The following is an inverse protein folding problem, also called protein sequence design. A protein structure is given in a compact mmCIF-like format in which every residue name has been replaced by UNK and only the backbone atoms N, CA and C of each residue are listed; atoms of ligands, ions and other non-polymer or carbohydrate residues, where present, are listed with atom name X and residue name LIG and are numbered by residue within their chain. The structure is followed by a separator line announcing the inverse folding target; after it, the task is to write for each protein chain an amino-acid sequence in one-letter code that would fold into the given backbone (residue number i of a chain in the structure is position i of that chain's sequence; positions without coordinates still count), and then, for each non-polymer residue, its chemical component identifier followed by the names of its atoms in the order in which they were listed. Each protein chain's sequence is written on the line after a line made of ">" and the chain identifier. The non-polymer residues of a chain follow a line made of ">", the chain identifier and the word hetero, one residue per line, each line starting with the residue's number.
data_IF_152683137208
#
_entry.id   IF_152683137208
#
_cell.length_a   1.000
_cell.length_b   1.000
_cell.length_c   1.000
_cell.angle_alpha   90.00
_cell.angle_beta   90.00
_cell.angle_gamma   90.00
#
_symmetry.space_group_name_H-M   'P 1'
#
loop_
_entity.id
_entity.type
_entity.pdbx_description
1 polymer ?
#
# COMPACT_ATOMS: atom_id res chain seq x y z
N UNK A 1 -11.54 22.85 -3.81
CA UNK A 1 -9.99 21.87 -4.17
C UNK A 1 -9.61 21.51 -3.12
N UNK A 2 -9.13 22.55 -1.92
CA UNK A 2 -8.13 22.39 -0.86
C UNK A 2 -9.04 21.43 -0.20
N UNK A 3 -10.22 21.24 0.40
CA UNK A 3 -10.47 20.24 1.15
C UNK A 3 -10.19 18.89 0.41
N UNK A 4 -10.25 18.41 -0.49
CA UNK A 4 -10.09 17.20 -1.28
C UNK A 4 -8.51 16.97 -1.15
N UNK A 5 -7.50 18.09 -1.01
CA UNK A 5 -6.83 17.66 -0.91
C UNK A 5 -5.84 17.20 0.58
N UNK A 6 -6.72 17.49 1.77
CA UNK A 6 -6.28 16.71 2.77
C UNK A 6 -7.36 15.42 3.27
N UNK A 7 -7.94 15.11 2.38
CA UNK A 7 -8.37 13.95 2.39
C UNK A 7 -7.64 12.81 1.52
N UNK A 8 -6.78 13.27 0.03
CA UNK A 8 -6.45 12.34 -0.42
C UNK A 8 -4.56 12.13 0.61
N UNK A 9 -4.57 13.60 0.84
CA UNK A 9 -2.88 13.07 2.11
C UNK A 9 -3.27 12.16 3.36
N UNK A 10 -4.23 12.19 3.57
CA UNK A 10 -5.00 10.79 4.47
C UNK A 10 -5.03 9.49 4.21
N UNK A 11 -5.55 9.49 2.84
CA UNK A 11 -5.78 8.75 1.89
C UNK A 11 -4.49 7.89 1.61
N UNK A 12 -3.23 8.59 1.01
CA UNK A 12 -2.25 8.33 0.51
C UNK A 12 -1.22 7.78 2.56
N UNK A 13 -1.17 8.46 3.25
CA UNK A 13 -0.39 7.58 4.17
C UNK A 13 -0.95 6.54 4.80
N UNK A 14 -2.77 6.56 4.75
CA UNK A 14 -2.81 5.23 5.07
C UNK A 14 -2.46 4.06 4.35
N UNK A 15 -2.48 4.68 2.70
CA UNK A 15 -2.18 3.53 1.73
C UNK A 15 -0.75 2.99 2.12
N UNK A 16 -0.29 3.76 2.42
CA UNK A 16 1.49 3.16 2.99
C UNK A 16 1.10 2.49 4.11
N UNK A 17 0.96 2.88 4.93
CA UNK A 17 0.86 2.14 6.58
C UNK A 17 0.21 0.42 5.67
N UNK A 18 -0.81 0.79 5.17
CA UNK A 18 -1.29 -0.16 4.23
C UNK A 18 -0.60 -1.55 4.07
N UNK A 19 0.28 -1.02 2.58
CA UNK A 19 1.24 -1.53 2.28
C UNK A 19 2.57 -2.00 3.25
N UNK A 20 3.26 -1.27 4.13
CA UNK A 20 3.85 -1.63 4.82
C UNK A 20 3.32 -2.89 5.94
N UNK A 21 2.06 -2.94 6.56
CA UNK A 21 1.24 -3.92 6.68
C UNK A 21 1.39 -5.69 6.09
N UNK A 22 1.16 -5.21 4.93
CA UNK A 22 1.10 -6.15 3.86
C UNK A 22 2.46 -7.18 3.60
N UNK A 23 4.02 -6.15 3.43
CA UNK A 23 5.42 -6.50 3.57
C UNK A 23 5.36 -7.26 4.85
N UNK A 24 5.01 -6.89 6.76
CA UNK A 24 5.38 -7.81 7.23
C UNK A 24 4.58 -8.87 7.51
N UNK A 25 3.03 -9.12 6.89
CA UNK A 25 2.50 -9.81 6.96
C UNK A 25 3.11 -11.31 6.17
N UNK A 26 3.34 -10.84 4.94
CA UNK A 26 4.34 -11.76 4.23
C UNK A 26 5.93 -12.13 4.41
N UNK A 27 6.47 -11.32 5.19
CA UNK A 27 7.66 -11.48 5.63
C UNK A 27 7.31 -12.26 7.14
N UNK A 28 6.16 -12.50 7.93
CA UNK A 28 5.79 -13.52 8.98
C UNK A 28 5.41 -15.12 8.62
N UNK A 29 4.76 -14.57 7.43
CA UNK A 29 4.14 -15.47 6.55
C UNK A 29 5.06 -16.97 5.84
N UNK A 30 6.16 -16.08 4.94
CA UNK A 30 7.77 -16.93 4.84
C UNK A 30 8.81 -17.17 5.83
N UNK A 31 8.34 -16.82 6.75
CA UNK A 31 9.01 -17.51 7.83
C UNK A 31 8.99 -18.76 8.46
N UNK A 32 7.84 -19.04 8.30
CA UNK A 32 6.73 -20.20 8.90
C UNK A 32 7.24 -21.30 8.50
N UNK A 33 7.30 -22.41 9.18
CA UNK A 33 7.92 -23.55 8.80
C UNK A 33 6.92 -24.64 8.76
N UNK A 34 5.84 -24.44 9.28
CA UNK A 34 4.85 -24.99 9.23
C UNK A 34 4.14 -25.86 8.07
N UNK A 35 4.31 -25.01 7.79
CA UNK A 35 3.73 -25.46 5.79
C UNK A 35 4.71 -26.57 5.11
N UNK A 36 6.04 -26.73 5.73
CA UNK A 36 6.85 -28.01 5.29
C UNK A 36 6.12 -29.24 5.96
N UNK A 37 6.21 -29.58 7.73
CA UNK A 37 5.19 -30.32 7.71
C UNK A 37 3.49 -31.23 7.77
N UNK A 38 3.85 -32.03 7.12
CA UNK A 38 2.56 -32.53 7.12
C UNK A 38 2.05 -33.09 7.85
N UNK A 39 1.67 -32.97 9.07
CA UNK A 39 1.36 -33.58 10.23
C UNK A 39 1.08 -32.37 11.35
N UNK A 40 0.88 -31.21 10.69
CA UNK A 40 0.35 -30.21 11.77
C UNK A 40 -0.78 -30.19 12.61
N UNK A 41 -0.72 -30.10 13.73
CA UNK A 41 -2.38 -29.98 13.89
C UNK A 41 -3.43 -28.85 14.26
N UNK A 42 -4.84 -28.63 14.02
CA UNK A 42 -5.10 -27.53 13.68
C UNK A 42 -4.78 -26.71 14.81
N UNK A 43 -4.34 -27.37 16.01
CA UNK A 43 -4.00 -26.19 17.39
C UNK A 43 -2.69 -25.87 16.82
N UNK A 44 -1.62 -25.94 16.28
CA UNK A 44 -0.76 -25.09 16.05
C UNK A 44 -0.63 -24.70 14.91
N UNK A 45 -1.83 -24.71 14.23
CA UNK A 45 -1.95 -23.88 12.94
C UNK A 45 -2.85 -22.62 13.24
N UNK A 46 -3.25 -22.37 14.22
CA UNK A 46 -4.28 -21.67 15.19
C UNK A 46 -3.26 -20.54 15.87
N UNK A 47 -2.19 -20.91 16.41
CA UNK A 47 -0.97 -20.30 17.05
C UNK A 47 -0.01 -19.93 16.19
N UNK A 48 -0.08 -20.22 15.26
CA UNK A 48 0.99 -20.18 13.92
C UNK A 48 1.07 -18.66 13.65
N UNK A 49 2.03 -18.67 13.05
CA UNK A 49 2.84 -16.78 12.43
C UNK A 49 1.67 -16.78 10.66
N UNK A 50 1.35 -17.44 10.38
CA UNK A 50 0.75 -17.91 9.58
C UNK A 50 -1.17 -17.25 9.50
N UNK A 51 -1.63 -17.64 10.95
CA UNK A 51 -2.78 -17.93 11.01
C UNK A 51 -3.28 -15.89 12.03
N UNK A 52 -2.41 -15.90 12.79
CA UNK A 52 -2.08 -14.56 13.74
C UNK A 52 -2.43 -13.36 13.12
N UNK A 53 -1.33 -13.07 12.04
CA UNK A 53 -1.47 -11.93 11.10
C UNK A 53 -2.52 -11.82 10.68
N UNK A 54 -3.23 -12.33 9.61
CA UNK A 54 -4.60 -12.38 8.61
C UNK A 54 -5.93 -12.33 9.89
N UNK A 55 -5.95 -12.47 11.08
CA UNK A 55 -7.03 -12.54 12.00
C UNK A 55 -7.05 -11.54 12.55
N UNK A 56 -6.08 -10.88 12.58
CA UNK A 56 -5.84 -9.46 13.07
C UNK A 56 -6.27 -8.60 12.27
N UNK A 57 -6.01 -8.75 11.12
CA UNK A 57 -6.53 -7.97 10.03
C UNK A 57 -8.06 -7.96 9.81
N UNK A 58 -8.72 -9.21 9.51
CA UNK A 58 -9.81 -9.45 9.30
C UNK A 58 -10.60 -8.69 10.49
N UNK A 59 -10.20 -8.88 12.16
CA UNK A 59 -10.63 -8.01 12.92
C UNK A 59 -10.59 -7.06 12.92
N UNK A 60 -9.43 -6.10 12.29
CA UNK A 60 -9.61 -4.79 11.97
C UNK A 60 -10.36 -4.11 11.29
N UNK A 61 -10.62 -4.67 10.07
CA UNK A 61 -11.63 -4.72 8.39
C UNK A 61 -12.70 -4.74 9.30
N UNK A 62 -13.17 -6.22 10.09
CA UNK A 62 -14.40 -6.16 10.58
C UNK A 62 -14.95 -4.73 11.66
N UNK A 63 -14.00 -4.27 12.42
CA UNK A 63 -14.48 -2.97 13.13
C UNK A 63 -14.69 -2.18 12.25
N UNK A 64 -14.02 -1.84 11.56
CA UNK A 64 -13.67 -0.57 10.31
C UNK A 64 -15.09 -0.68 9.96
N UNK A 65 -15.33 -1.87 9.45
CA UNK A 65 -16.90 -1.92 8.96
C UNK A 65 -18.19 -1.98 9.68
N UNK A 66 -18.23 -1.91 10.64
CA UNK A 66 -19.10 -1.42 11.77
C UNK A 66 -18.83 -0.38 12.60
N UNK A 67 -17.84 0.54 12.51
CA UNK A 67 -17.79 1.80 12.73
C UNK A 67 -18.30 2.84 11.70
N UNK A 68 -17.58 2.48 10.53
CA UNK A 68 -17.48 3.01 9.32
C UNK A 68 -19.27 3.66 9.42
N UNK A 69 -20.24 2.29 9.14
CA UNK A 69 -21.25 2.97 8.75
C UNK A 69 -22.12 3.79 10.08
N UNK A 70 -21.53 3.48 11.55
CA UNK A 70 -22.26 3.94 12.88
C UNK A 70 -21.97 5.93 12.54
N UNK A 71 -20.55 6.20 12.16
CA UNK A 71 -19.75 7.21 12.26
C UNK A 71 -20.58 7.59 11.07
N UNK A 72 -20.52 7.48 10.01
CA UNK A 72 -21.44 8.48 8.73
C UNK A 72 -22.97 8.60 9.23
N UNK A 73 -23.88 7.71 10.00
CA UNK A 73 -25.11 8.21 10.43
C UNK A 73 -25.40 8.96 11.02
N UNK A 74 -23.98 9.08 12.09
CA UNK A 74 -24.00 10.27 13.33
C UNK A 74 -23.87 11.68 12.54
N UNK A 75 -23.13 11.77 11.68
CA UNK A 75 -22.50 12.74 11.33
C UNK A 75 -23.58 13.30 10.31
N UNK A 76 -24.35 12.43 9.20
CA UNK A 76 -25.75 12.90 8.47
C UNK A 76 -26.54 13.69 9.56
N UNK A 77 -26.72 12.21 10.32
CA UNK A 77 -27.97 13.17 11.28
C UNK A 77 -27.92 14.79 11.77
N UNK A 78 -26.15 15.23 12.29
CA UNK A 78 -26.11 16.32 12.61
C UNK A 78 -25.42 17.12 11.64
N UNK A 79 -26.16 17.25 10.26
CA UNK A 79 -25.93 17.88 8.96
C UNK A 79 -24.82 18.51 9.01
N UNK A 80 -23.93 17.56 8.69
CA UNK A 80 -22.04 17.40 8.44
C UNK A 80 -21.94 17.68 7.11
N UNK A 81 -21.26 18.21 6.30
CA UNK A 81 -20.95 18.12 4.69
C UNK A 81 -20.61 17.17 4.20
N UNK A 82 -20.64 16.87 2.98
CA UNK A 82 -20.23 15.70 2.54
C UNK A 82 -18.50 15.73 2.17
N UNK A 83 -17.86 16.89 2.20
CA UNK A 83 -16.48 16.65 2.48
C UNK A 83 -15.84 16.15 3.79
N UNK A 84 -16.83 16.27 5.19
CA UNK A 84 -16.90 15.84 6.54
C UNK A 84 -17.05 14.32 6.16
N UNK A 85 -17.78 13.82 5.69
CA UNK A 85 -18.15 12.43 5.41
C UNK A 85 -16.87 11.90 4.94
N UNK A 86 -16.54 12.55 3.94
CA UNK A 86 -14.70 11.77 3.03
C UNK A 86 -13.78 12.13 4.18
N UNK A 87 -13.57 13.20 4.84
CA UNK A 87 -12.25 13.19 5.68
C UNK A 87 -12.68 12.27 6.80
N UNK A 88 -13.73 12.01 7.51
CA UNK A 88 -13.85 10.99 8.15
C UNK A 88 -13.96 9.88 8.03
N UNK A 89 -14.17 9.34 7.00
CA UNK A 89 -13.94 7.69 5.89
C UNK A 89 -12.65 7.59 5.71
N UNK A 90 -11.91 8.59 5.28
CA UNK A 90 -10.39 8.58 5.01
C UNK A 90 -9.72 8.63 6.50
N UNK A 91 -9.95 9.77 7.75
CA UNK A 91 -9.27 9.43 9.23
C UNK A 91 -9.77 8.12 9.68
N UNK A 92 -10.77 7.38 9.14
CA UNK A 92 -10.94 5.73 10.36
C UNK A 92 -9.80 5.31 9.94
N UNK A 93 -10.13 5.59 8.29
CA UNK A 93 -9.00 4.05 7.51
C UNK A 93 -7.35 4.32 8.14
N UNK A 94 -6.88 5.32 8.26
CA UNK A 94 -5.93 6.09 8.57
C UNK A 94 -5.30 5.35 10.26
N UNK A 95 -6.46 5.75 11.30
CA UNK A 95 -6.33 5.31 12.67
C UNK A 95 -6.34 3.69 12.86
N UNK A 96 -7.10 3.05 12.00
CA UNK A 96 -6.96 1.20 12.21
C UNK A 96 -6.23 0.96 11.73
N UNK A 97 -5.01 1.43 10.28
CA UNK A 97 -3.94 1.54 9.76
C UNK A 97 -2.84 0.79 10.86
N UNK A 98 -2.74 2.20 11.31
CA UNK A 98 -1.55 3.17 12.06
C UNK A 98 -1.31 1.74 13.72
N UNK A 99 -2.23 1.31 14.25
CA UNK A 99 -1.80 0.49 15.16
C UNK A 99 -1.20 -0.78 14.49
N UNK A 100 -2.33 -1.65 13.71
CA UNK A 100 -1.73 -2.88 12.92
C UNK A 100 -0.50 -2.94 12.18
N UNK A 101 0.10 -1.82 11.69
CA UNK A 101 1.11 -1.41 10.82
C UNK A 101 2.59 -1.86 12.25
N UNK A 102 1.87 -0.88 13.43
CA UNK A 102 3.56 -0.76 14.69
C UNK A 102 3.21 -2.02 15.38
N UNK A 103 2.01 -2.88 15.72
CA UNK A 103 1.71 -3.67 15.93
C UNK A 103 2.60 -5.24 15.08
N UNK A 104 2.45 -5.44 13.97
CA UNK A 104 2.96 -6.29 12.77
C UNK A 104 4.53 -5.87 12.79
N UNK A 105 4.84 -4.67 13.09
CA UNK A 105 6.48 -4.56 12.89
C UNK A 105 7.44 -4.79 14.31
N UNK A 106 6.18 -4.67 15.55
CA UNK A 106 7.48 -4.92 16.76
C UNK A 106 7.32 -7.04 16.57
N UNK A 107 6.50 -7.15 15.93
CA UNK A 107 6.16 -8.50 16.20
C UNK A 107 7.33 -9.65 14.63
N UNK A 108 7.17 -8.88 13.74
CA UNK A 108 8.45 -9.10 12.87
C UNK A 108 9.74 -8.82 12.95
N UNK A 109 9.87 -7.39 14.02
CA UNK A 109 11.22 -7.26 14.76
C UNK A 109 11.74 -8.53 15.30
N UNK A 110 10.85 -8.93 16.21
CA UNK A 110 11.41 -9.85 17.41
C UNK A 110 11.28 -11.59 16.52
N UNK A 111 10.71 -11.80 15.35
CA UNK A 111 10.72 -12.66 14.64
C UNK A 111 12.05 -12.95 14.23
N UNK A 112 12.86 -11.87 13.09
CA UNK A 112 12.79 -11.49 11.74
C UNK A 112 14.36 -10.54 12.41
N UNK A 113 15.15 -11.45 11.83
CA UNK A 113 16.40 -9.52 11.71
C UNK A 113 16.13 -9.05 10.50
N UNK A 114 15.78 -7.79 10.60
CA UNK A 114 15.33 -7.08 9.63
C UNK A 114 16.41 -5.95 9.58
N UNK A 115 17.22 -6.21 8.23
CA UNK A 115 18.36 -5.34 7.99
C UNK A 115 17.99 -4.37 6.79
N UNK A 116 17.24 -3.18 7.38
CA UNK A 116 16.97 -1.77 6.66
C UNK A 116 18.28 -1.50 6.13
N UNK A 117 18.04 -1.24 4.85
CA UNK A 117 19.25 -0.69 3.98
C UNK A 117 19.04 0.70 3.68
N UNK A 118 18.98 1.94 4.34
CA UNK A 118 18.87 3.19 5.05
C UNK A 118 19.34 4.24 3.03
N UNK A 119 20.28 3.63 2.99
CA UNK A 119 20.76 3.88 1.28
C UNK A 119 19.79 3.69 0.32
N UNK A 120 18.98 2.51 0.23
CA UNK A 120 18.16 2.14 -0.78
C UNK A 120 16.67 2.72 -0.34
N UNK A 121 16.74 2.91 0.53
CA UNK A 121 15.05 3.42 0.62
C UNK A 121 15.55 5.27 0.73
N UNK A 122 16.39 5.87 0.75
CA UNK A 122 16.96 7.13 0.50
C UNK A 122 16.94 7.21 -1.28
N UNK A 123 17.02 6.53 -2.05
CA UNK A 123 17.16 6.72 -3.58
C UNK A 123 15.94 6.12 -3.55
N UNK A 124 14.80 5.81 -3.74
CA UNK A 124 13.60 5.31 -3.96
C UNK A 124 12.68 6.33 -3.24
N UNK A 125 13.05 7.34 -2.80
CA UNK A 125 12.37 8.53 -1.65
C UNK A 125 12.52 9.29 -2.42
N UNK A 126 14.03 9.60 -3.45
CA UNK A 126 14.95 10.24 -4.27
C UNK A 126 14.01 10.08 -5.73
N UNK A 127 14.11 9.13 -5.93
CA UNK A 127 13.31 8.80 -7.18
C UNK A 127 11.52 8.92 -7.41
N UNK A 128 11.34 8.99 -6.41
CA UNK A 128 9.50 9.44 -6.16
C UNK A 128 9.52 10.82 -5.92
N UNK A 129 9.95 11.56 -5.00
CA UNK A 129 10.14 12.82 -5.40
C UNK A 129 10.40 13.50 -6.78
N UNK A 130 11.36 13.52 -7.22
CA UNK A 130 11.47 13.60 -8.74
C UNK A 130 10.91 13.22 -9.68
N UNK A 131 9.96 12.07 -9.48
CA UNK A 131 9.04 11.15 -10.85
C UNK A 131 7.98 12.51 -10.20
N UNK A 132 7.39 12.52 -9.27
CA UNK A 132 5.95 13.19 -8.66
C UNK A 132 6.20 14.86 -9.03
N UNK A 133 6.87 15.01 -8.58
CA UNK A 133 7.84 16.69 -8.76
C UNK A 133 7.28 16.86 -10.34
N UNK A 134 8.23 16.12 -11.35
CA UNK A 134 7.87 16.26 -12.66
C UNK A 134 6.70 15.75 -13.59
N UNK A 135 5.78 14.97 -12.90
CA UNK A 135 4.06 14.84 -13.33
C UNK A 135 3.76 16.14 -12.72
N UNK A 136 3.62 16.59 -11.53
CA UNK A 136 2.66 17.57 -11.11
C UNK A 136 3.10 18.81 -11.87
N UNK A 137 4.33 19.59 -12.22
CA UNK A 137 4.42 20.04 -13.26
C UNK A 137 3.51 20.20 -14.52
N UNK A 138 4.02 18.83 -15.31
CA UNK A 138 3.57 18.45 -16.54
C UNK A 138 2.02 18.58 -16.47
N UNK A 139 1.13 18.04 -14.99
CA UNK A 139 0.12 17.75 -15.17
C UNK A 139 -1.31 18.85 -14.89
N UNK A 140 -0.11 19.98 -14.31
CA UNK A 140 -0.73 21.12 -14.11
C UNK A 140 -1.13 22.11 -15.28
N UNK A 141 -0.24 21.90 -16.36
CA UNK A 141 -0.39 22.19 -18.07
C UNK A 141 -1.90 21.86 -19.02
N UNK A 142 -1.27 20.44 -18.40
CA UNK A 142 -2.17 19.57 -19.62
C UNK A 142 -3.70 18.74 -18.80
N UNK A 143 -4.00 18.78 -17.56
CA UNK A 143 -4.74 18.46 -16.95
C UNK A 143 -6.22 19.72 -16.34
N UNK A 144 -6.78 19.79 -17.52
CA UNK A 144 -7.73 20.77 -17.59
C UNK A 144 -9.18 20.07 -17.35
N UNK A 145 -9.49 20.43 -16.49
CA UNK A 145 -10.96 19.87 -15.85
C UNK A 145 -12.18 20.42 -16.50
N UNK A 146 -12.46 18.92 -17.81
CA UNK A 146 -13.69 19.87 -18.80
C UNK A 146 -14.95 18.98 -18.46
N UNK A 147 -14.78 17.88 -18.31
CA UNK A 147 -16.09 16.62 -18.13
C UNK A 147 -15.22 15.46 -17.45
N UNK A 148 -15.68 14.65 -16.77
CA UNK A 148 -15.59 13.67 -15.71
C UNK A 148 -15.05 12.21 -16.60
N UNK A 149 -15.41 12.19 -17.86
CA UNK A 149 -15.51 11.37 -18.94
C UNK A 149 -14.07 11.35 -19.51
N UNK A 150 -13.95 12.85 -19.74
CA UNK A 150 -12.52 13.33 -20.84
C UNK A 150 -11.44 13.33 -19.62
N UNK A 151 -11.76 13.97 -18.40
CA UNK A 151 -10.26 13.66 -17.50
C UNK A 151 -9.98 12.29 -16.60
N UNK A 152 -10.76 11.50 -16.64
CA UNK A 152 -10.24 10.03 -15.85
C UNK A 152 -9.13 9.72 -16.85
N UNK A 153 -9.35 9.66 -18.30
CA UNK A 153 -8.41 8.57 -19.28
C UNK A 153 -7.40 9.50 -19.37
N UNK A 154 -7.53 10.98 -19.00
CA UNK A 154 -6.03 11.93 -18.88
C UNK A 154 -4.97 11.09 -17.54
N UNK A 155 -5.98 11.50 -16.69
CA UNK A 155 -5.39 11.11 -15.20
C UNK A 155 -5.01 9.64 -14.88
N UNK A 156 -5.36 8.78 -15.90
CA UNK A 156 -5.06 7.22 -15.63
C UNK A 156 -3.44 7.60 -17.08
N UNK A 157 -3.46 8.21 -17.63
CA UNK A 157 -2.45 8.39 -19.00
C UNK A 157 -1.36 8.72 -17.79
N UNK A 158 -1.60 10.14 -16.98
CA UNK A 158 -0.64 10.46 -16.84
C UNK A 158 -0.16 9.40 -15.14
N UNK A 159 -1.17 9.11 -14.64
CA UNK A 159 -0.65 7.47 -13.99
C UNK A 159 0.39 6.75 -14.36
N UNK A 160 -0.01 6.31 -15.18
CA UNK A 160 0.87 5.23 -16.25
C UNK A 160 2.30 6.24 -16.59
N UNK A 161 2.57 6.89 -17.04
CA UNK A 161 3.52 8.00 -17.79
C UNK A 161 4.35 8.00 -15.98
N UNK A 162 3.97 8.43 -15.17
CA UNK A 162 4.63 9.08 -13.56
C UNK A 162 5.22 7.09 -13.12
N UNK A 163 4.33 6.40 -13.13
CA UNK A 163 4.67 5.18 -12.68
C UNK A 163 5.92 4.32 -13.50
N UNK A 164 6.05 4.86 -14.58
CA UNK A 164 6.71 3.95 -15.49
C UNK A 164 8.19 5.02 -15.25
N UNK A 165 8.10 6.53 -15.12
CA UNK A 165 9.24 7.09 -15.30
C UNK A 165 10.00 6.68 -13.42
N UNK A 166 9.09 6.29 -12.66
CA UNK A 166 9.35 5.78 -11.32
C UNK A 166 9.99 4.73 -11.64
N UNK A 167 9.92 3.76 -12.08
CA UNK A 167 10.40 2.51 -12.08
C UNK A 167 11.99 2.75 -13.09
N UNK A 168 11.96 3.39 -14.26
CA UNK A 168 12.97 3.66 -14.76
C UNK A 168 14.22 4.56 -13.94
N UNK A 169 13.73 5.51 -13.41
CA UNK A 169 14.60 5.95 -12.16
C UNK A 169 15.31 4.95 -11.30
N UNK A 170 14.06 4.07 -10.68
CA UNK A 170 14.72 3.07 -9.67
C UNK A 170 15.62 1.93 -10.21
N UNK A 171 15.26 1.94 -11.47
CA UNK A 171 16.01 0.74 -12.26
C UNK A 171 17.40 1.24 -12.18
N UNK A 172 17.56 2.35 -12.49
CA UNK A 172 18.94 3.84 -12.32
C UNK A 172 19.89 2.75 -11.49
N UNK A 173 19.25 3.65 -10.56
CA UNK A 173 19.42 3.91 -9.28
C UNK A 173 20.06 2.50 -8.38
N UNK A 174 19.26 1.73 -8.51
CA UNK A 174 19.21 0.41 -7.68
C UNK A 174 19.42 -0.62 -8.20
N UNK A 175 20.50 -1.47 -7.67
CA UNK A 175 20.82 -2.75 -8.38
C UNK A 175 20.11 -3.72 -7.91
N UNK A 176 19.20 -3.37 -7.06
CA UNK A 176 18.58 -5.07 -6.62
C UNK A 176 17.19 -4.75 -7.61
N UNK A 177 16.97 -3.42 -7.53
CA UNK A 177 15.80 -3.32 -8.90
C UNK A 177 15.97 -4.01 -10.42
N UNK A 178 17.11 -3.94 -10.51
CA UNK A 178 18.03 -4.00 -11.75
C UNK A 178 17.66 -5.91 -12.06
N UNK A 179 18.27 -5.74 -10.96
CA UNK A 179 17.90 -7.78 -10.66
C UNK A 179 16.95 -8.15 -10.55
N UNK A 180 16.03 -7.97 -10.08
CA UNK A 180 14.23 -8.23 -9.96
C UNK A 180 13.68 -8.37 -11.27
N UNK A 181 14.02 -6.81 -12.16
CA UNK A 181 13.61 -6.65 -13.12
C UNK A 181 13.91 -7.92 -14.69
N UNK A 182 15.37 -8.38 -14.63
CA UNK A 182 15.93 -9.25 -14.95
C UNK A 182 15.53 -10.55 -14.80
N UNK A 183 14.98 -10.85 -13.30
CA UNK A 183 14.65 -11.73 -13.01
C UNK A 183 13.34 -12.17 -13.43
N UNK A 184 12.28 -11.03 -13.46
CA UNK A 184 11.20 -11.27 -14.33
C UNK A 184 11.07 -11.65 -15.48
N UNK A 185 11.95 -10.72 -16.51
CA UNK A 185 11.96 -10.98 -18.34
C UNK A 185 12.30 -12.47 -17.92
N UNK A 186 13.51 -13.07 -17.80
CA UNK A 186 13.58 -14.32 -18.17
C UNK A 186 12.93 -15.33 -17.28
N UNK A 187 12.13 -14.95 -16.66
CA UNK A 187 11.59 -16.00 -16.38
C UNK A 187 9.92 -16.26 -17.44
N UNK A 188 9.34 -14.94 -18.11
CA UNK A 188 8.56 -14.98 -18.67
C UNK A 188 8.82 -15.31 -20.18
N UNK A 189 10.33 -15.29 -20.30
CA UNK A 189 10.92 -15.60 -21.68
C UNK A 189 10.52 -16.92 -21.87
N UNK A 190 11.50 -17.91 -20.51
CA UNK A 190 11.43 -19.14 -20.40
C UNK A 190 9.88 -19.78 -20.49
N UNK A 191 9.34 -18.99 -19.90
CA UNK A 191 7.69 -19.54 -20.05
C UNK A 191 6.84 -19.92 -21.06
N UNK A 192 8.08 -18.81 -22.62
CA UNK A 192 7.26 -18.34 -24.07
C UNK A 192 7.95 -19.68 -24.85
N UNK A 193 9.00 -20.04 -24.34
CA UNK A 193 10.26 -20.83 -25.09
C UNK A 193 9.66 -22.82 -24.49
N UNK A 194 8.91 -22.64 -23.93
CA UNK A 194 8.40 -23.74 -23.36
C UNK A 194 6.76 -24.52 -23.62
N UNK A 195 6.30 -23.73 -24.58
CA UNK A 195 4.91 -23.66 -25.24
C UNK A 195 5.15 -24.10 -26.39
#
# INVERSE_FOLDING_TARGET
>A
YEDAYFILILLAIGNFFSVLTNVFIQSLTGSEIIDKNKKSTFKQYLHSKLFYPHTLRLVQTSASLIILPIGLILLIQNNYSEINLLQFWAALLLVTQIPLAFYLYLTTKNTITLSINRKTILKYLIASLISFSLIFIISEQFLIYDELISFIPKLLLFAVIGTSFYLFLTYILDSNTRFLFKSIISEVTKKIDDK
#
